data_IF_583860068105
#
_entry.id   IF_583860068105
#
_cell.length_a   1.000
_cell.length_b   1.000
_cell.length_c   1.000
_cell.angle_alpha   90.00
_cell.angle_beta   90.00
_cell.angle_gamma   90.00
#
_symmetry.space_group_name_H-M   'P 1'
#
loop_
_entity.id
_entity.type
_entity.pdbx_description
1 polymer ?
#
# COMPACT_ATOMS: atom_id res chain seq x y z
N UNK A 1 -3.97 1.89 3.39
CA UNK A 1 -3.35 0.80 2.65
C UNK A 1 -1.92 1.41 2.98
N UNK A 2 -0.86 0.92 3.30
CA UNK A 2 0.51 1.66 3.76
C UNK A 2 1.59 0.72 2.48
N UNK A 3 1.68 2.40 1.63
CA UNK A 3 2.15 1.95 0.74
C UNK A 3 2.87 3.71 0.59
N UNK A 4 4.06 3.42 0.20
CA UNK A 4 4.82 4.47 0.11
C UNK A 4 4.65 5.65 -0.42
N UNK A 5 3.82 5.67 -1.74
CA UNK A 5 3.75 6.91 -2.47
C UNK A 5 2.31 7.68 -1.64
N UNK A 6 1.71 6.86 -0.38
CA UNK A 6 0.40 7.24 0.17
C UNK A 6 0.40 7.62 1.49
N UNK A 7 1.62 8.36 1.77
CA UNK A 7 2.00 8.10 3.34
C UNK A 7 2.88 10.17 2.83
N UNK A 8 1.61 10.85 3.24
CA UNK A 8 1.59 12.31 2.62
C UNK A 8 2.74 12.79 3.50
N UNK A 9 3.07 12.82 4.47
CA UNK A 9 4.18 13.11 5.56
C UNK A 9 5.47 12.85 4.88
N UNK A 10 5.49 11.97 4.53
CA UNK A 10 6.72 11.20 3.95
C UNK A 10 6.94 11.70 2.15
N UNK A 11 6.14 11.67 1.61
CA UNK A 11 5.79 12.18 0.01
C UNK A 11 6.70 13.47 0.10
N UNK A 12 5.48 14.56 1.22
CA UNK A 12 6.04 15.91 0.82
C UNK A 12 6.81 16.31 2.21
N UNK A 13 7.51 15.13 3.14
CA UNK A 13 8.38 15.68 3.94
C UNK A 13 7.83 16.83 4.80
N UNK A 14 6.38 16.35 5.26
CA UNK A 14 5.68 17.03 6.58
C UNK A 14 6.41 16.48 8.00
N UNK A 15 6.66 17.81 8.92
CA UNK A 15 7.03 17.21 10.49
C UNK A 15 5.80 17.43 11.13
N UNK A 16 5.55 16.34 12.06
CA UNK A 16 4.40 17.05 13.55
C UNK A 16 5.07 17.43 14.32
N UNK A 17 6.26 17.48 14.29
CA UNK A 17 7.02 18.55 15.48
C UNK A 17 7.80 19.97 14.50
N UNK A 18 7.41 20.93 15.36
CA UNK A 18 7.99 22.55 15.10
C UNK A 18 9.48 22.50 14.72
N UNK A 19 9.98 21.97 15.13
CA UNK A 19 11.46 21.58 14.88
C UNK A 19 11.80 21.22 13.57
N UNK A 20 10.88 20.70 12.54
CA UNK A 20 11.01 19.70 11.75
C UNK A 20 11.64 18.32 11.47
N UNK A 21 11.27 18.17 12.41
CA UNK A 21 11.63 16.46 12.84
C UNK A 21 10.88 15.61 12.09
N UNK A 22 11.48 14.35 11.50
CA UNK A 22 12.98 14.02 11.30
C UNK A 22 13.29 14.62 10.10
N UNK A 23 13.15 15.46 9.66
CA UNK A 23 13.54 16.20 8.12
C UNK A 23 14.54 17.02 7.89
N UNK A 24 14.66 17.69 9.31
CA UNK A 24 15.63 18.79 9.46
C UNK A 24 16.44 18.15 10.10
N UNK A 25 17.16 17.47 10.54
CA UNK A 25 18.04 16.39 11.56
C UNK A 25 19.43 16.45 10.57
N UNK A 26 20.50 16.93 11.18
CA UNK A 26 21.85 17.02 10.54
C UNK A 26 21.96 15.36 9.98
N UNK A 27 21.71 14.21 11.16
CA UNK A 27 22.17 12.77 10.97
C UNK A 27 21.29 12.25 9.26
N UNK A 28 20.23 12.93 9.02
CA UNK A 28 19.21 12.66 8.04
C UNK A 28 20.11 14.21 6.54
N UNK A 29 20.94 14.32 6.29
CA UNK A 29 21.01 15.15 5.45
C UNK A 29 21.52 14.78 4.25
N UNK A 30 21.68 13.46 4.35
CA UNK A 30 22.18 12.61 3.02
C UNK A 30 20.97 11.49 2.74
N UNK A 31 19.95 11.85 3.41
CA UNK A 31 18.47 10.98 3.14
C UNK A 31 17.70 11.94 2.07
N UNK A 32 18.04 12.04 0.82
CA UNK A 32 17.51 12.66 -0.05
C UNK A 32 16.85 12.07 -1.02
N UNK A 33 16.23 10.61 -0.52
CA UNK A 33 15.01 9.95 -1.23
C UNK A 33 14.12 10.77 -1.74
N UNK A 34 13.22 9.72 -2.82
CA UNK A 34 11.83 10.67 -3.52
C UNK A 34 10.96 9.34 -2.97
N UNK A 35 9.60 9.68 -2.60
CA UNK A 35 8.50 8.90 -2.22
C UNK A 35 7.10 8.78 -3.26
N UNK A 36 7.87 10.12 -4.31
CA UNK A 36 6.34 10.27 -5.25
C UNK A 36 6.18 8.54 -6.19
N UNK A 37 4.97 8.73 -5.90
CA UNK A 37 4.32 7.47 -7.10
C UNK A 37 5.75 7.36 -8.80
N UNK A 38 5.86 6.48 -8.96
CA UNK A 38 7.37 6.21 -9.76
C UNK A 38 8.63 5.99 -9.60
N UNK A 39 8.70 6.29 -8.65
CA UNK A 39 10.42 6.08 -7.36
C UNK A 39 10.24 4.49 -7.66
N UNK A 40 10.02 3.94 -7.34
CA UNK A 40 9.71 2.55 -7.35
C UNK A 40 8.45 1.54 -8.47
N UNK A 41 8.92 1.93 -9.53
CA UNK A 41 7.97 1.12 -10.68
C UNK A 41 7.56 0.11 -10.82
N UNK A 42 8.47 -0.81 -10.50
CA UNK A 42 8.14 -2.51 -10.20
C UNK A 42 7.11 -2.97 -9.09
N UNK A 43 7.70 -2.01 -7.85
CA UNK A 43 6.42 -1.93 -7.00
C UNK A 43 5.18 -1.46 -7.14
N UNK A 44 5.14 -0.25 -7.95
CA UNK A 44 3.93 0.29 -8.51
C UNK A 44 3.25 -0.59 -9.48
N UNK A 45 4.10 -1.41 -10.01
CA UNK A 45 3.13 -2.55 -11.45
C UNK A 45 2.91 -3.49 -10.57
N UNK A 46 3.32 -4.14 -9.20
CA UNK A 46 2.57 -5.17 -8.41
C UNK A 46 1.18 -4.94 -7.81
N UNK A 47 1.73 -3.76 -7.01
CA UNK A 47 0.70 -2.61 -6.89
C UNK A 47 -1.07 -2.74 -7.30
N UNK A 48 -0.69 -1.93 -8.56
CA UNK A 48 -1.61 -2.44 -9.42
C UNK A 48 -2.13 -3.31 -9.87
N UNK A 49 -1.62 -4.48 -9.97
CA UNK A 49 -2.16 -5.62 -10.40
C UNK A 49 -2.68 -6.72 -8.91
N UNK A 50 -2.43 -5.97 -7.70
CA UNK A 50 -2.64 -6.62 -6.62
C UNK A 50 -4.23 -6.35 -5.84
N UNK A 51 -5.10 -7.84 -4.90
CA UNK A 51 -6.14 -7.22 -4.66
C UNK A 51 -5.41 -7.43 -3.20
N UNK A 52 -6.34 -6.93 -2.14
CA UNK A 52 -6.41 -7.65 -0.62
C UNK A 52 -7.69 -8.14 -0.10
N UNK A 53 -7.44 -9.10 0.12
CA UNK A 53 -8.72 -10.04 0.65
C UNK A 53 -8.34 -10.71 2.14
N UNK A 54 -9.12 -10.22 2.96
CA UNK A 54 -9.29 -10.36 4.38
C UNK A 54 -9.24 -11.92 4.34
N UNK A 55 -8.92 -12.51 5.64
CA UNK A 55 -8.97 -13.96 5.53
C UNK A 55 -9.28 -14.37 7.32
N UNK A 56 -10.71 -13.84 7.26
CA UNK A 56 -11.12 -14.19 9.18
C UNK A 56 -10.89 -15.27 9.57
N UNK A 57 -10.27 -15.53 10.76
CA UNK A 57 -9.37 -16.69 11.52
C UNK A 57 -11.29 -17.41 11.63
N UNK A 58 -12.56 -17.06 11.45
CA UNK A 58 -13.73 -17.48 12.23
C UNK A 58 -14.19 -17.97 10.66
N UNK A 59 -13.80 -18.25 9.68
CA UNK A 59 -14.82 -18.48 8.43
C UNK A 59 -14.76 -19.56 8.28
N UNK A 60 -16.00 -20.19 8.22
CA UNK A 60 -17.09 -21.50 8.49
C UNK A 60 -16.84 -22.05 6.72
N UNK A 61 -16.84 -23.40 6.50
CA UNK A 61 -16.65 -23.83 5.33
C UNK A 61 -17.63 -23.14 4.46
N UNK A 62 -18.50 -22.98 4.63
CA UNK A 62 -19.92 -22.09 3.70
C UNK A 62 -19.05 -20.62 3.42
N UNK A 63 -18.68 -20.07 4.23
CA UNK A 63 -18.20 -18.66 3.73
C UNK A 63 -17.00 -18.74 3.01
N UNK A 64 -16.15 -20.02 3.08
CA UNK A 64 -15.25 -20.36 1.70
C UNK A 64 -15.38 -20.51 0.87
N UNK A 65 -16.61 -21.18 0.26
CA UNK A 65 -17.31 -21.58 -1.12
C UNK A 65 -18.43 -20.54 -1.04
N UNK A 66 -18.59 -19.34 -0.47
CA UNK A 66 -19.26 -18.35 -1.03
C UNK A 66 -18.44 -17.34 -1.54
N UNK A 67 -16.83 -17.28 -0.78
CA UNK A 67 -16.03 -16.30 -1.56
C UNK A 67 -15.26 -17.04 -2.75
N UNK A 68 -15.02 -18.09 -2.76
CA UNK A 68 -14.85 -19.15 -3.97
C UNK A 68 -15.59 -18.56 -5.05
N UNK A 69 -17.17 -19.01 -5.03
CA UNK A 69 -17.83 -18.95 -5.80
C UNK A 69 -18.01 -17.32 -6.51
N UNK A 70 -17.89 -16.33 -5.69
CA UNK A 70 -17.92 -15.03 -5.89
C UNK A 70 -16.73 -14.46 -6.54
N UNK A 71 -15.38 -15.31 -6.63
CA UNK A 71 -13.96 -14.98 -7.05
C UNK A 71 -14.01 -15.58 -8.52
N UNK A 72 -15.13 -16.99 -8.76
CA UNK A 72 -15.20 -17.66 -10.20
C UNK A 72 -16.15 -16.61 -10.94
N UNK A 73 -17.38 -15.94 -10.27
CA UNK A 73 -18.61 -15.53 -11.00
C UNK A 73 -17.98 -14.19 -11.55
N UNK A 74 -16.73 -13.39 -11.30
CA UNK A 74 -16.79 -11.95 -11.43
C UNK A 74 -15.13 -12.47 -12.55
N UNK A 75 -14.32 -13.20 -12.17
CA UNK A 75 -13.63 -13.78 -13.29
C UNK A 75 -14.13 -14.32 -14.43
N UNK A 76 -15.11 -14.58 -14.62
CA UNK A 76 -15.60 -15.35 -15.78
C UNK A 76 -15.72 -14.27 -16.67
N UNK A 77 -16.25 -12.92 -16.34
CA UNK A 77 -16.68 -12.02 -16.94
C UNK A 77 -15.83 -10.72 -17.58
N UNK A 78 -14.87 -10.95 -16.97
CA UNK A 78 -13.20 -10.25 -16.73
C UNK A 78 -12.51 -10.91 -17.77
N UNK A 79 -12.69 -11.82 -17.62
CA UNK A 79 -11.53 -12.76 -19.25
C UNK A 79 -12.61 -13.63 -19.81
#
# INVERSE_FOLDING_TARGET
MHIYYNIHSLVEKHSNSPDGFPWTLEANKESVYNYNRGTLPRSDELMEKSIIMPVPSVMVQKDIDDVIKGIHKIASKIF
#
